data_IF_571293951280
#
_entry.id   IF_571293951280
#
_cell.length_a   1.000
_cell.length_b   1.000
_cell.length_c   1.000
_cell.angle_alpha   90.00
_cell.angle_beta   90.00
_cell.angle_gamma   90.00
#
_symmetry.space_group_name_H-M   'P 1'
#
loop_
_entity.id
_entity.type
_entity.pdbx_description
1 polymer ?
#
# COMPACT_ATOMS: atom_id res chain seq x y z
N UNK A 1 10.24 30.26 -10.18
CA UNK A 1 9.28 30.70 -10.60
C UNK A 1 9.00 28.79 -10.68
N UNK A 2 8.34 28.47 -9.29
CA UNK A 2 8.16 26.93 -9.61
C UNK A 2 6.70 26.54 -10.32
N UNK A 3 6.79 25.80 -11.08
CA UNK A 3 5.49 25.11 -11.74
C UNK A 3 4.52 24.37 -11.23
N UNK A 4 3.54 24.35 -10.78
CA UNK A 4 3.00 23.84 -10.11
C UNK A 4 2.37 22.76 -10.74
N UNK A 5 2.37 21.41 -10.74
CA UNK A 5 1.45 20.33 -11.17
C UNK A 5 0.40 19.95 -10.42
N UNK A 6 -0.73 20.38 -10.67
CA UNK A 6 -2.06 20.19 -9.76
C UNK A 6 -2.52 19.05 -10.58
N UNK A 7 -2.22 17.66 -10.87
CA UNK A 7 -2.59 16.36 -11.62
C UNK A 7 -3.98 16.39 -10.49
N UNK A 8 -4.97 16.74 -10.97
CA UNK A 8 -6.45 17.15 -11.09
C UNK A 8 -6.71 15.10 -10.94
N UNK A 9 -6.80 14.04 -10.18
CA UNK A 9 -7.29 13.42 -9.78
C UNK A 9 -9.22 13.41 -10.14
N UNK A 10 -9.53 12.63 -12.38
CA UNK A 10 -10.59 13.18 -12.86
C UNK A 10 -11.33 11.79 -12.65
N UNK A 11 -11.98 10.74 -11.52
CA UNK A 11 -12.64 9.63 -11.53
C UNK A 11 -13.28 9.91 -12.53
N UNK A 12 -13.07 9.32 -13.79
CA UNK A 12 -14.33 8.90 -14.89
C UNK A 12 -13.91 7.01 -14.59
N UNK A 13 -14.67 6.34 -13.64
CA UNK A 13 -15.07 5.35 -14.05
C UNK A 13 -16.71 4.85 -13.98
N UNK A 14 -17.18 4.20 -14.98
CA UNK A 14 -18.44 4.43 -14.58
C UNK A 14 -18.61 2.65 -14.59
N UNK A 15 -19.66 2.89 -13.64
CA UNK A 15 -21.10 1.11 -13.98
C UNK A 15 -20.37 -0.19 -13.14
N UNK A 16 -19.08 -0.47 -11.88
CA UNK A 16 -19.64 -1.58 -10.98
C UNK A 16 -19.81 -1.58 -9.67
N UNK A 17 -21.01 -1.82 -9.50
CA UNK A 17 -21.65 -1.88 -8.58
C UNK A 17 -20.99 -2.67 -7.69
N UNK A 18 -19.88 -1.82 -6.67
CA UNK A 18 -19.04 -2.23 -5.70
C UNK A 18 -20.01 -2.50 -4.70
N UNK A 19 -19.96 -3.99 -4.41
CA UNK A 19 -20.80 -4.63 -3.18
C UNK A 19 -19.13 -4.26 -1.80
N UNK A 20 -19.79 -3.72 -0.94
CA UNK A 20 -18.92 -2.91 -0.44
C UNK A 20 -18.54 -4.10 0.78
N UNK A 21 -17.35 -4.20 1.61
CA UNK A 21 -16.69 -4.89 1.91
C UNK A 21 -17.08 -5.94 3.37
N UNK A 22 -17.78 -5.21 4.13
CA UNK A 22 -18.26 -5.16 5.06
C UNK A 22 -20.04 -5.62 4.95
N UNK A 23 -20.51 -6.74 5.10
CA UNK A 23 -22.31 -6.74 4.85
C UNK A 23 -22.60 -5.38 3.86
N UNK A 24 -22.23 -5.27 2.78
CA UNK A 24 -23.13 -4.19 2.02
C UNK A 24 -22.69 -2.83 2.24
N UNK A 25 -22.05 -2.53 3.56
CA UNK A 25 -21.33 -1.51 3.73
C UNK A 25 -20.14 -0.58 3.18
N UNK A 26 -20.29 0.10 2.55
CA UNK A 26 -19.21 0.73 2.12
C UNK A 26 -18.72 1.76 3.17
N UNK A 27 -17.61 1.94 3.10
CA UNK A 27 -16.20 2.36 4.11
C UNK A 27 -16.78 4.41 4.09
N UNK A 28 -16.81 4.59 2.63
CA UNK A 28 -17.60 6.24 1.99
C UNK A 28 -18.36 6.58 2.71
N UNK A 29 -19.82 5.46 2.49
CA UNK A 29 -20.82 6.25 3.65
C UNK A 29 -20.99 6.70 4.94
N UNK A 30 -19.64 5.92 5.76
CA UNK A 30 -20.17 6.38 6.71
C UNK A 30 -18.64 7.11 7.39
N UNK A 31 -18.20 8.49 7.06
CA UNK A 31 -17.16 9.27 7.40
C UNK A 31 -16.82 9.38 8.78
N UNK A 32 -18.05 9.50 10.18
CA UNK A 32 -17.34 8.92 11.18
C UNK A 32 -16.73 7.76 11.74
N UNK A 33 -16.71 6.87 11.27
CA UNK A 33 -16.13 5.44 11.22
C UNK A 33 -15.09 5.31 10.70
N UNK A 34 -15.48 5.80 9.15
CA UNK A 34 -14.07 5.50 8.34
C UNK A 34 -13.77 6.03 7.69
N UNK A 35 -13.51 7.67 7.71
CA UNK A 35 -13.20 9.10 7.40
C UNK A 35 -11.83 8.99 6.92
N UNK A 36 -11.16 8.56 8.33
CA UNK A 36 -9.42 8.52 8.61
C UNK A 36 -8.81 6.67 7.33
N UNK A 37 -9.69 6.08 7.31
CA UNK A 37 -9.32 4.73 6.27
C UNK A 37 -8.87 5.57 4.73
N UNK A 38 -9.38 6.48 4.37
CA UNK A 38 -9.92 7.13 3.04
C UNK A 38 -8.08 7.71 2.79
N UNK A 39 -7.15 7.86 3.83
CA UNK A 39 -6.01 8.24 3.94
C UNK A 39 -4.99 7.35 3.81
N UNK A 40 -5.59 5.94 3.97
CA UNK A 40 -4.85 5.10 3.19
C UNK A 40 -4.78 4.12 2.01
N UNK A 41 -3.56 3.59 1.66
CA UNK A 41 -3.72 2.64 0.33
C UNK A 41 -3.71 1.32 0.54
N UNK A 42 -4.48 0.52 0.07
CA UNK A 42 -3.80 -1.39 -0.07
C UNK A 42 -2.40 -1.30 -1.21
N UNK A 43 -1.51 -1.80 -0.67
CA UNK A 43 -0.02 -1.47 -1.60
C UNK A 43 0.10 -3.16 -1.61
N UNK A 44 -0.06 -3.62 -2.67
CA UNK A 44 0.26 -5.37 -3.44
C UNK A 44 0.92 -5.43 -4.28
N UNK A 45 2.23 -6.40 -3.80
CA UNK A 45 3.22 -7.03 -4.20
C UNK A 45 3.05 -7.28 -5.79
N UNK A 46 3.17 -7.22 -6.71
CA UNK A 46 3.48 -7.76 -8.43
C UNK A 46 4.29 -8.93 -8.51
N UNK A 47 5.13 -8.95 -7.63
CA UNK A 47 6.10 -10.51 -7.44
C UNK A 47 6.03 -10.67 -6.33
N UNK A 48 6.54 -11.98 -6.15
CA UNK A 48 6.28 -13.03 -4.64
C UNK A 48 7.37 -12.50 -3.67
N UNK A 49 7.87 -11.74 -3.98
CA UNK A 49 8.80 -11.15 -3.04
C UNK A 49 9.70 -9.67 -3.34
N UNK A 50 9.51 -9.08 -2.50
CA UNK A 50 10.08 -7.43 -2.66
C UNK A 50 11.08 -7.17 -1.09
N UNK A 51 11.42 -6.04 -1.95
CA UNK A 51 12.48 -5.85 -0.21
C UNK A 51 11.96 -4.40 0.00
N UNK A 52 12.32 -3.79 0.82
CA UNK A 52 12.69 -2.39 1.47
C UNK A 52 13.37 -2.39 2.39
N UNK A 53 14.22 -1.17 2.17
CA UNK A 53 15.34 -0.75 2.91
C UNK A 53 15.11 0.24 3.96
N UNK A 54 15.42 -0.60 5.09
CA UNK A 54 14.63 0.48 6.64
C UNK A 54 15.29 1.42 6.83
N UNK A 55 15.99 2.36 5.68
CA UNK A 55 16.49 3.67 6.46
C UNK A 55 15.44 4.44 5.05
N UNK A 56 15.54 4.05 4.31
CA UNK A 56 14.86 4.78 3.39
C UNK A 56 13.51 4.92 2.89
N UNK A 57 12.94 3.91 3.05
CA UNK A 57 11.75 3.06 2.61
C UNK A 57 11.37 2.43 1.21
N UNK A 58 12.62 2.87 0.74
CA UNK A 58 12.64 2.45 -0.76
C UNK A 58 12.52 0.73 -0.93
N UNK A 59 11.98 0.41 -2.25
CA UNK A 59 11.51 -0.77 -2.55
C UNK A 59 12.44 -1.16 -3.67
N UNK A 60 12.97 -2.85 -3.35
CA UNK A 60 13.68 -3.15 -4.59
C UNK A 60 12.86 -4.61 -4.90
N UNK A 61 12.88 -5.08 -6.37
CA UNK A 61 12.67 -6.42 -7.09
C UNK A 61 13.64 -7.33 -6.55
N UNK A 62 12.98 -8.70 -6.37
CA UNK A 62 13.75 -9.73 -6.05
C UNK A 62 15.25 -9.77 -6.92
N UNK A 63 15.13 -9.55 -8.26
CA UNK A 63 16.47 -9.41 -8.96
C UNK A 63 17.11 -8.41 -8.57
N UNK A 64 16.84 -7.09 -8.24
CA UNK A 64 18.21 -6.40 -7.99
C UNK A 64 18.39 -6.48 -6.55
N UNK A 65 17.83 -7.08 -5.67
CA UNK A 65 18.10 -7.72 -4.41
C UNK A 65 18.98 -8.86 -4.15
N UNK A 66 19.02 -9.30 -5.75
CA UNK A 66 19.88 -10.99 -5.29
C UNK A 66 21.21 -10.08 -6.13
N UNK A 67 21.21 -9.65 -6.49
CA UNK A 67 22.56 -8.64 -7.20
C UNK A 67 23.62 -7.84 -6.30
N UNK A 68 22.55 -7.14 -4.94
CA UNK A 68 23.21 -6.10 -4.13
C UNK A 68 24.02 -7.54 -2.98
N UNK A 69 24.91 -6.76 -2.11
CA UNK A 69 26.42 -7.42 -1.81
C UNK A 69 25.81 -7.69 -0.42
N UNK A 70 26.10 -8.42 0.14
CA UNK A 70 25.78 -9.67 1.50
C UNK A 70 25.58 -8.24 2.89
N UNK A 71 26.30 -7.15 2.45
CA UNK A 71 26.89 -6.01 3.44
C UNK A 71 25.64 -5.31 3.45
N UNK A 72 25.12 -4.95 2.13
CA UNK A 72 24.19 -4.02 1.44
C UNK A 72 22.75 -5.01 1.95
N UNK A 73 22.89 -6.22 2.19
CA UNK A 73 21.28 -7.24 1.99
C UNK A 73 21.07 -6.73 3.62
N UNK A 74 21.67 -6.01 4.90
CA UNK A 74 21.40 -6.32 6.04
C UNK A 74 20.41 -5.31 6.27
N UNK A 75 19.90 -4.20 5.39
CA UNK A 75 19.79 -2.97 5.14
C UNK A 75 17.89 -3.00 4.63
N UNK A 76 18.23 -4.24 4.17
CA UNK A 76 16.67 -4.60 3.81
C UNK A 76 16.25 -5.73 4.52
N UNK A 77 14.63 -5.54 4.59
CA UNK A 77 13.59 -6.20 5.22
C UNK A 77 12.46 -6.84 4.06
N UNK A 78 12.34 -7.99 4.13
CA UNK A 78 10.97 -8.35 3.49
C UNK A 78 9.83 -7.96 3.31
N UNK A 79 8.99 -7.22 2.19
CA UNK A 79 8.09 -6.59 2.11
C UNK A 79 6.88 -7.63 2.62
N UNK A 80 5.43 -7.55 2.83
CA UNK A 80 4.73 -8.35 2.60
C UNK A 80 4.27 -8.14 1.52
N UNK A 81 3.39 -9.00 0.62
CA UNK A 81 2.66 -9.36 -0.84
C UNK A 81 1.43 -7.95 -0.68
N UNK A 82 0.88 -7.96 0.39
CA UNK A 82 -0.21 -7.13 0.91
C UNK A 82 0.01 -6.42 2.27
N UNK A 83 -0.50 -4.91 1.97
CA UNK A 83 -0.31 -4.34 3.25
C UNK A 83 -0.91 -3.23 3.05
N UNK A 84 -1.24 -2.40 4.19
CA UNK A 84 -1.81 -1.30 4.49
C UNK A 84 -0.96 0.02 4.67
N UNK A 85 -1.02 1.16 4.20
CA UNK A 85 -0.22 1.91 3.85
C UNK A 85 -0.52 2.96 3.84
N UNK A 86 -0.02 4.23 4.70
CA UNK A 86 -1.02 5.73 4.40
C UNK A 86 -0.04 6.25 3.33
N UNK A 87 -1.31 7.08 2.91
CA UNK A 87 -1.02 7.67 1.20
C UNK A 87 0.19 8.42 0.87
N UNK A 88 0.39 8.83 2.25
CA UNK A 88 1.97 9.78 1.87
C UNK A 88 3.08 9.00 2.05
N UNK A 89 3.02 7.78 2.11
CA UNK A 89 4.10 6.40 1.82
C UNK A 89 4.55 5.60 0.96
N UNK A 90 3.00 5.70 0.74
CA UNK A 90 2.75 4.36 -0.29
C UNK A 90 3.37 5.38 -2.14
N UNK A 91 2.66 6.51 -2.12
CA UNK A 91 2.96 7.09 -3.40
C UNK A 91 4.14 7.02 -4.09
N UNK A 92 5.28 6.83 -3.67
CA UNK A 92 6.88 7.16 -3.95
C UNK A 92 7.43 5.67 -3.83
N UNK A 93 6.84 4.56 -3.96
CA UNK A 93 7.37 3.10 -3.57
C UNK A 93 6.49 2.21 -4.54
N UNK A 94 6.28 2.68 -5.71
CA UNK A 94 6.04 1.70 -7.06
C UNK A 94 6.57 0.91 -7.46
N UNK A 95 7.66 1.46 -7.64
CA UNK A 95 8.85 0.94 -9.09
C UNK A 95 9.92 0.60 -8.10
N UNK A 96 10.79 -0.65 -8.50
CA UNK A 96 12.22 -0.41 -8.11
C UNK A 96 12.67 0.72 -8.09
N UNK A 97 13.86 0.80 -6.88
CA UNK A 97 14.52 1.73 -6.76
C UNK A 97 16.07 1.42 -8.25
N UNK A 98 15.83 0.84 -8.04
CA UNK A 98 17.52 -0.42 -8.98
C UNK A 98 17.48 -0.13 -10.21
N UNK A 99 16.06 -0.50 -11.34
CA UNK A 99 15.75 -0.97 -12.51
C UNK A 99 14.21 -0.63 -13.00
N UNK A 100 13.81 0.87 -12.27
CA UNK A 100 12.15 1.16 -12.41
C UNK A 100 11.54 0.38 -12.86
N UNK A 101 11.54 -0.90 -12.79
CA UNK A 101 10.57 -2.04 -13.13
C UNK A 101 9.33 -1.35 -11.58
N UNK A 102 8.22 -1.29 -12.43
CA UNK A 102 6.80 -1.58 -11.69
C UNK A 102 6.48 -2.94 -10.75
N UNK A 103 6.83 -2.70 -9.70
CA UNK A 103 6.68 -3.89 -9.11
C UNK A 103 5.44 -3.97 -7.74
N UNK A 104 4.65 -2.25 -7.65
CA UNK A 104 3.82 -2.99 -6.79
C UNK A 104 2.43 -1.93 -7.43
N UNK A 105 1.12 -2.74 -7.04
CA UNK A 105 -0.16 -1.93 -7.58
C UNK A 105 -0.83 -1.50 -6.12
N UNK A 106 -1.23 -0.66 -6.29
CA UNK A 106 -1.72 0.63 -5.31
C UNK A 106 -3.27 0.79 -6.03
N UNK A 107 -4.24 0.86 -5.09
CA UNK A 107 -5.43 1.25 -5.32
C UNK A 107 -5.85 1.60 -3.85
N UNK A 108 -7.40 2.50 -3.52
CA UNK A 108 -7.92 3.15 -2.33
C UNK A 108 -7.79 2.19 -1.39
N UNK A 109 -7.40 2.04 0.23
CA UNK A 109 -7.96 1.15 1.22
C UNK A 109 -8.84 0.43 1.18
N UNK A 110 -10.19 1.49 1.01
CA UNK A 110 -12.03 1.12 1.16
C UNK A 110 -11.89 0.56 0.16
N UNK A 111 -11.32 -0.26 -1.00
CA UNK A 111 -12.13 -0.91 -2.07
C UNK A 111 -11.30 -2.27 -1.78
N UNK A 112 -11.21 -2.60 -0.38
CA UNK A 112 -10.08 -3.81 -0.59
C UNK A 112 -10.74 -4.26 1.14
N UNK A 113 -11.28 -5.57 1.12
CA UNK A 113 -11.85 -6.03 2.09
C UNK A 113 -10.54 -6.56 3.23
N UNK A 114 -10.16 -6.95 3.62
CA UNK A 114 -8.73 -7.42 3.99
C UNK A 114 -8.23 -6.43 4.36
N UNK A 115 -7.91 -5.12 3.96
CA UNK A 115 -7.13 -4.06 4.36
C UNK A 115 -8.15 -3.31 5.35
N UNK A 116 -9.93 -3.35 4.99
CA UNK A 116 -10.73 -2.61 5.49
C UNK A 116 -10.57 -3.27 7.37
N UNK A 117 -10.63 -4.66 6.74
CA UNK A 117 -10.50 -5.88 8.59
C UNK A 117 -9.19 -5.50 9.15
N UNK A 118 -8.38 -5.14 8.47
CA UNK A 118 -6.81 -4.94 8.89
C UNK A 118 -6.79 -3.40 9.39
N UNK A 119 -7.64 -2.48 9.13
CA UNK A 119 -7.74 -1.23 9.33
C UNK A 119 -7.99 -1.10 11.20
N UNK A 120 -9.36 -2.28 11.10
CA UNK A 120 -9.95 -1.86 12.33
C UNK A 120 -9.40 -2.79 14.10
N UNK A 121 -7.79 -3.55 13.21
CA UNK A 121 -7.36 -4.03 14.18
C UNK A 121 -5.65 -3.31 14.10
N UNK A 122 -5.53 -2.40 13.69
CA UNK A 122 -4.32 -1.75 13.47
C UNK A 122 -4.01 -0.68 14.00
N UNK A 123 -3.15 -0.03 14.85
CA UNK A 123 -2.35 0.75 15.76
C UNK A 123 -2.70 2.15 14.69
N UNK A 124 -3.09 3.14 14.60
CA UNK A 124 -2.98 4.16 13.95
C UNK A 124 -1.90 4.61 13.93
N UNK A 125 -1.05 4.98 15.21
CA UNK A 125 0.14 5.73 15.39
C UNK A 125 1.30 4.98 14.37
N UNK A 126 1.16 3.43 14.33
CA UNK A 126 1.68 2.83 13.96
C UNK A 126 1.94 3.43 12.28
N UNK A 127 0.78 3.58 11.45
CA UNK A 127 0.13 3.63 10.32
C UNK A 127 0.90 5.43 9.76
N UNK A 128 0.71 6.29 10.64
CA UNK A 128 0.99 7.51 10.32
C UNK A 128 2.61 7.72 10.46
N UNK A 129 3.34 6.65 11.52
CA UNK A 129 4.94 6.86 11.13
C UNK A 129 5.48 6.46 9.97
N UNK A 130 4.00 5.97 9.05
CA UNK A 130 4.94 5.33 7.32
C UNK A 130 4.87 3.52 7.57
N UNK A 131 4.88 3.22 8.13
CA UNK A 131 4.93 1.44 8.19
C UNK A 131 3.88 1.06 7.62
N UNK A 132 4.15 0.30 6.88
CA UNK A 132 2.75 -0.65 6.25
C UNK A 132 2.46 -1.87 7.50
N UNK A 133 0.77 -1.96 7.74
CA UNK A 133 0.51 -2.72 8.29
C UNK A 133 0.92 -4.33 7.23
N UNK A 134 0.76 -5.09 7.69
CA UNK A 134 0.55 -6.34 6.81
C UNK A 134 -0.69 -7.01 6.87
N UNK A 135 -1.03 -6.96 5.89
CA UNK A 135 -2.73 -7.53 5.57
C UNK A 135 -2.61 -9.20 5.53
N UNK A 136 -3.05 -9.63 6.01
CA UNK A 136 -3.44 -11.28 6.15
C UNK A 136 -4.77 -11.30 5.68
N UNK A 137 -4.53 -12.43 4.73
CA UNK A 137 -5.58 -13.55 4.40
C UNK A 137 -6.21 -14.02 5.35
N UNK A 138 -7.63 -13.80 6.07
CA UNK A 138 -7.78 -14.17 7.35
C UNK A 138 -8.83 -15.44 6.38
N UNK A 139 -9.16 -15.50 5.38
CA UNK A 139 -10.08 -16.62 4.92
C UNK A 139 -9.55 -17.82 4.54
N UNK A 140 -8.48 -17.91 4.83
CA UNK A 140 -7.28 -19.58 3.98
C UNK A 140 -8.64 -20.55 4.75
N UNK A 141 -9.43 -20.84 4.40
CA UNK A 141 -10.13 -22.59 4.46
C UNK A 141 -9.74 -23.15 3.73
#
# INVERSE_FOLDING_TARGET
MPVHHSLLWIPEIQGEEFHGPIDGVRPINYPETYGYLMEFRCVMALENQLYQNIIDLHKTCNSCYAMTSNEQKYIFQIVSPHNLVHKNSANNQIDCTFCNKHIVKIRPAYECRECIEEYLHTDKTYLDNGWGAIVLNRWVE
#
